data_IF_404672559246
#
_entry.id   IF_404672559246
#
_cell.length_a   1.000
_cell.length_b   1.000
_cell.length_c   1.000
_cell.angle_alpha   90.00
_cell.angle_beta   90.00
_cell.angle_gamma   90.00
#
_symmetry.space_group_name_H-M   'P 1'
#
loop_
_entity.id
_entity.type
_entity.pdbx_description
1 polymer ?
#
# COMPACT_ATOMS: atom_id res chain seq x y z
N UNK A 1 0.81 -19.88 -23.39
CA UNK A 1 0.83 -18.79 -23.94
C UNK A 1 1.98 -18.01 -23.38
N UNK A 2 2.95 -17.55 -24.31
CA UNK A 2 3.98 -16.78 -23.69
C UNK A 2 3.72 -15.64 -24.01
N UNK A 3 3.80 -14.63 -22.62
CA UNK A 3 3.35 -13.34 -22.49
C UNK A 3 4.63 -12.33 -23.06
N UNK A 4 4.52 -11.29 -23.87
CA UNK A 4 5.60 -10.49 -24.27
C UNK A 4 6.70 -10.01 -23.23
N UNK A 5 7.57 -9.54 -24.06
CA UNK A 5 8.44 -9.06 -23.48
C UNK A 5 8.38 -7.79 -22.22
N UNK A 6 8.40 -7.96 -21.10
CA UNK A 6 8.21 -6.63 -20.14
C UNK A 6 6.86 -6.69 -19.67
N UNK A 7 6.06 -7.54 -19.72
CA UNK A 7 4.86 -7.96 -19.04
C UNK A 7 5.12 -9.46 -18.24
N UNK A 8 4.98 -8.92 -16.93
CA UNK A 8 4.87 -9.88 -15.34
C UNK A 8 3.56 -9.98 -15.86
N UNK A 9 2.97 -11.17 -15.87
CA UNK A 9 2.02 -11.55 -15.64
C UNK A 9 1.51 -12.14 -14.73
N UNK A 10 -0.02 -12.05 -14.26
CA UNK A 10 -0.33 -12.24 -13.00
C UNK A 10 -1.72 -12.32 -12.72
N UNK A 11 -2.47 -13.23 -11.84
CA UNK A 11 -3.94 -12.60 -11.55
C UNK A 11 -4.10 -11.25 -10.32
N UNK A 12 -4.55 -9.99 -10.86
CA UNK A 12 -5.03 -9.05 -9.84
C UNK A 12 -6.22 -10.06 -8.99
N UNK A 13 -5.99 -9.42 -7.36
CA UNK A 13 -7.18 -9.86 -6.70
C UNK A 13 -8.55 -9.14 -7.52
N UNK A 14 -9.48 -10.12 -7.09
CA UNK A 14 -10.95 -9.82 -7.41
C UNK A 14 -11.66 -8.71 -6.68
N UNK A 15 -11.77 -7.51 -7.28
CA UNK A 15 -11.80 -5.91 -6.79
C UNK A 15 -12.80 -5.57 -8.04
N UNK A 16 -13.91 -4.59 -7.21
CA UNK A 16 -15.00 -4.00 -8.34
C UNK A 16 -14.19 -2.37 -8.00
N UNK A 17 -14.49 -1.68 -8.65
CA UNK A 17 -14.51 -0.01 -8.53
C UNK A 17 -15.22 0.04 -7.12
N UNK A 18 -16.52 -0.70 -6.69
CA UNK A 18 -16.94 -0.51 -5.27
C UNK A 18 -16.20 -0.86 -4.24
N UNK A 19 -14.81 -1.32 -4.18
CA UNK A 19 -14.09 -2.21 -3.08
C UNK A 19 -13.13 -0.94 -2.35
N UNK A 20 -13.36 0.39 -3.06
CA UNK A 20 -12.77 1.26 -2.18
C UNK A 20 -13.35 1.27 -0.95
N UNK A 21 -12.61 0.76 -0.22
CA UNK A 21 -13.61 0.83 1.46
C UNK A 21 -12.99 2.06 2.60
N UNK A 22 -11.43 2.59 2.60
CA UNK A 22 -10.75 2.79 3.68
C UNK A 22 -9.81 3.86 2.75
N UNK A 23 -9.89 5.16 2.92
CA UNK A 23 -8.72 5.83 3.02
C UNK A 23 -8.01 7.04 3.95
N UNK A 24 -7.08 7.56 4.11
CA UNK A 24 -6.13 7.88 5.20
C UNK A 24 -4.79 8.86 4.67
N UNK A 25 -4.73 9.57 5.09
CA UNK A 25 -3.14 10.55 4.80
C UNK A 25 -1.85 10.05 5.95
N UNK A 26 -0.86 10.44 5.25
CA UNK A 26 0.12 9.65 6.35
C UNK A 26 0.70 11.00 6.38
N UNK A 27 0.90 11.92 7.30
CA UNK A 27 1.51 13.03 7.95
C UNK A 27 2.35 12.87 8.51
N UNK A 28 3.14 13.75 8.67
CA UNK A 28 4.35 14.34 9.29
C UNK A 28 5.06 15.48 9.66
N UNK A 29 5.24 16.42 10.01
CA UNK A 29 5.39 17.76 9.55
C UNK A 29 7.18 17.57 9.46
N UNK A 30 7.76 16.89 10.14
CA UNK A 30 9.24 16.47 9.90
C UNK A 30 9.84 15.81 9.31
N UNK A 31 8.98 15.23 7.79
CA UNK A 31 9.51 14.04 6.81
C UNK A 31 8.71 14.76 5.67
N UNK A 32 9.61 14.84 4.82
CA UNK A 32 9.40 14.87 3.31
C UNK A 32 8.10 14.07 3.27
N UNK A 33 7.18 14.52 1.63
CA UNK A 33 6.22 14.12 0.99
C UNK A 33 6.84 12.29 1.03
N UNK A 34 8.41 12.24 -0.09
CA UNK A 34 9.39 11.34 -0.60
C UNK A 34 9.05 10.73 0.84
N UNK A 35 9.31 10.68 2.10
CA UNK A 35 9.94 9.76 3.40
C UNK A 35 8.50 9.52 3.83
N UNK A 36 7.17 10.20 4.04
CA UNK A 36 6.15 10.27 4.52
C UNK A 36 5.72 8.95 2.61
N UNK A 37 6.31 8.73 2.18
CA UNK A 37 5.88 7.93 1.04
C UNK A 37 6.17 6.30 1.13
N UNK A 38 7.69 6.62 1.32
CA UNK A 38 8.51 5.68 1.57
C UNK A 38 7.82 4.58 3.12
N UNK A 39 7.45 5.72 3.95
CA UNK A 39 6.36 4.95 5.25
C UNK A 39 5.36 4.13 4.74
N UNK A 40 4.39 4.75 3.84
CA UNK A 40 3.25 4.06 3.28
C UNK A 40 3.59 2.64 2.29
N UNK A 41 5.00 3.31 1.63
CA UNK A 41 4.69 1.81 1.02
C UNK A 41 5.42 0.99 1.13
N UNK A 42 6.34 1.10 1.99
CA UNK A 42 7.29 -0.39 2.64
C UNK A 42 7.16 -0.45 4.00
N UNK A 43 6.77 0.19 5.13
CA UNK A 43 5.83 -0.14 6.44
C UNK A 43 4.39 -0.54 6.68
N UNK A 44 3.71 0.68 5.83
CA UNK A 44 2.19 0.70 6.69
C UNK A 44 1.47 -0.56 5.26
N UNK A 45 1.83 -0.43 4.11
CA UNK A 45 1.03 -1.10 3.05
C UNK A 45 1.65 -2.46 3.05
N UNK A 46 2.53 -2.82 3.14
CA UNK A 46 2.88 -4.91 3.12
C UNK A 46 2.28 -5.27 4.43
N UNK A 47 2.35 -4.33 5.53
CA UNK A 47 1.13 -5.28 7.02
C UNK A 47 -0.20 -4.98 6.59
N UNK A 48 -1.12 -3.70 6.01
CA UNK A 48 -2.53 -3.97 6.02
C UNK A 48 -2.51 -5.06 4.85
N UNK A 49 -1.74 -5.28 4.06
CA UNK A 49 -2.36 -6.53 2.86
C UNK A 49 -2.33 -7.54 3.92
N UNK A 50 -1.65 -7.89 4.49
CA UNK A 50 -1.73 -8.82 5.69
C UNK A 50 -3.40 -9.13 6.48
N UNK A 51 -3.95 -8.28 6.12
CA UNK A 51 -5.37 -8.32 6.66
C UNK A 51 -6.46 -9.04 5.88
N UNK A 52 -6.79 -9.50 6.74
CA UNK A 52 -7.76 -10.73 5.68
C UNK A 52 -9.53 -10.01 5.04
N UNK A 53 -9.44 -10.31 3.97
CA UNK A 53 -10.42 -9.41 2.72
C UNK A 53 -10.12 -8.03 2.74
N UNK A 54 -8.43 -7.67 3.28
CA UNK A 54 -7.84 -6.65 1.60
C UNK A 54 -7.25 -7.08 0.20
N UNK A 55 -7.81 -6.69 -0.73
CA UNK A 55 -6.72 -6.82 -1.90
C UNK A 55 -6.30 -6.12 -2.31
N UNK A 56 -5.70 -5.19 -2.11
CA UNK A 56 -4.70 -4.14 -2.05
C UNK A 56 -4.52 -2.98 -1.12
N UNK A 57 -3.43 -2.62 -1.49
CA UNK A 57 -3.34 -0.89 -0.59
C UNK A 57 -2.76 -0.29 -1.64
N UNK A 58 -3.42 0.72 -2.02
CA UNK A 58 -2.83 2.22 -3.70
C UNK A 58 -2.42 3.18 -2.55
N UNK A 59 -0.70 3.18 -3.00
CA UNK A 59 -0.08 4.87 -2.51
C UNK A 59 -0.45 6.13 -3.63
N UNK A 60 -1.21 7.00 -3.39
CA UNK A 60 -1.32 8.26 -4.16
C UNK A 60 -0.55 9.15 -3.39
N UNK A 61 0.28 10.20 -3.98
CA UNK A 61 0.50 11.08 -3.93
C UNK A 61 1.89 11.05 -3.35
N UNK A 62 2.47 12.43 -2.89
CA UNK A 62 3.92 12.01 -2.64
C UNK A 62 5.25 12.17 -3.87
N UNK A 63 6.26 11.20 -3.45
CA UNK A 63 7.26 11.29 -4.44
C UNK A 63 7.66 9.94 -4.47
N UNK A 64 8.07 8.77 -5.18
CA UNK A 64 8.48 7.76 -5.09
C UNK A 64 10.22 8.01 -5.54
N UNK A 65 10.59 7.65 -4.32
CA UNK A 65 11.94 7.30 -4.18
C UNK A 65 12.69 5.99 -5.70
N UNK A 66 13.73 7.37 -6.14
CA UNK A 66 14.23 6.53 -7.44
C UNK A 66 16.46 6.22 -7.14
N UNK A 67 16.82 5.88 -7.19
CA UNK A 67 18.27 6.07 -7.59
C UNK A 67 18.45 6.62 -8.78
N UNK A 68 19.47 7.53 -9.54
CA UNK A 68 19.27 8.23 -10.85
C UNK A 68 20.80 8.11 -11.04
N UNK A 69 20.89 7.45 -12.00
CA UNK A 69 22.21 6.97 -12.62
C UNK A 69 22.59 7.94 -13.99
N UNK A 70 23.00 9.10 -13.88
CA UNK A 70 23.30 9.76 -15.09
C UNK A 70 24.90 9.66 -15.53
N UNK A 71 25.23 8.92 -16.92
CA UNK A 71 26.45 8.73 -17.29
C UNK A 71 27.00 9.70 -17.93
N UNK A 72 28.54 9.93 -17.75
CA UNK A 72 28.87 10.81 -18.25
C UNK A 72 29.78 10.50 -19.82
N UNK A 73 29.13 10.73 -21.15
CA UNK A 73 29.93 9.94 -22.57
C UNK A 73 31.14 10.16 -21.86
N UNK A 74 31.95 11.24 -21.77
CA UNK A 74 33.22 11.58 -22.04
C UNK A 74 34.10 10.56 -21.00
N UNK A 75 33.94 9.95 -20.14
CA UNK A 75 34.11 9.37 -19.25
C UNK A 75 34.14 7.76 -19.70
N UNK A 76 32.55 7.20 -19.88
CA UNK A 76 32.52 6.17 -20.78
C UNK A 76 33.33 5.78 -21.85
N UNK A 77 33.79 7.04 -22.90
CA UNK A 77 34.43 6.48 -23.76
C UNK A 77 36.05 6.57 -23.48
N UNK A 78 36.34 7.62 -22.61
CA UNK A 78 37.78 6.79 -21.99
C UNK A 78 38.33 5.60 -21.16
N UNK A 79 36.96 5.31 -20.19
CA UNK A 79 37.46 4.03 -19.65
C UNK A 79 36.86 2.54 -21.14
N UNK A 80 36.44 2.99 -21.79
CA UNK A 80 35.71 2.23 -22.99
C UNK A 80 34.46 0.88 -22.41
N UNK A 81 33.50 2.05 -21.61
CA UNK A 81 32.25 1.48 -21.26
C UNK A 81 31.33 1.74 -22.04
N UNK A 82 30.02 0.90 -22.48
CA UNK A 82 28.85 1.27 -23.37
C UNK A 82 27.47 1.08 -22.19
N UNK A 83 26.61 1.99 -22.96
CA UNK A 83 25.52 1.87 -21.82
C UNK A 83 25.00 0.85 -21.84
N UNK A 84 24.94 -0.12 -22.97
CA UNK A 84 24.68 -1.35 -22.17
C UNK A 84 25.63 -2.09 -21.12
N UNK A 85 26.85 -1.96 -21.01
CA UNK A 85 27.80 -2.76 -20.20
C UNK A 85 27.05 -2.13 -18.86
N UNK A 86 26.68 -0.86 -18.22
CA UNK A 86 26.34 -0.15 -17.18
C UNK A 86 25.03 -0.72 -16.71
N UNK A 87 24.25 -1.30 -17.96
CA UNK A 87 22.54 -1.83 -17.50
C UNK A 87 22.97 -3.15 -17.46
N UNK A 88 23.73 -3.32 -18.02
CA UNK A 88 24.04 -5.52 -17.76
C UNK A 88 24.54 -5.43 -15.82
N UNK A 89 25.35 -4.91 -16.01
CA UNK A 89 25.84 -4.66 -14.45
C UNK A 89 25.10 -4.57 -13.68
N UNK A 90 23.92 -3.67 -13.87
CA UNK A 90 23.42 -3.15 -12.96
C UNK A 90 21.87 -3.91 -12.49
N UNK A 91 21.62 -4.80 -14.03
CA UNK A 91 20.39 -5.61 -13.82
C UNK A 91 21.09 -6.89 -13.16
N UNK A 92 22.49 -7.68 -13.29
CA UNK A 92 23.19 -8.63 -13.02
C UNK A 92 23.50 -8.38 -11.43
N UNK A 93 23.34 -7.53 -11.42
CA UNK A 93 24.13 -7.10 -9.34
C UNK A 93 22.99 -6.53 -8.30
N UNK A 94 21.57 -6.54 -9.33
CA UNK A 94 20.37 -6.50 -8.21
C UNK A 94 19.45 -7.09 -8.09
N UNK A 95 19.94 -8.27 -7.76
CA UNK A 95 18.89 -9.85 -7.86
C UNK A 95 19.62 -10.43 -6.51
N UNK A 96 18.35 -11.12 -5.51
CA UNK A 96 18.42 -12.01 -4.49
C UNK A 96 18.31 -13.46 -5.37
N UNK A 97 19.41 -14.41 -5.04
CA UNK A 97 19.56 -15.63 -5.25
C UNK A 97 19.18 -16.70 -4.06
N UNK A 98 18.70 -17.35 -4.72
CA UNK A 98 18.38 -18.65 -3.62
C UNK A 98 19.61 -19.53 -4.00
N UNK A 99 20.93 -19.84 -3.60
CA UNK A 99 21.98 -20.32 -3.84
C UNK A 99 21.53 -22.12 -3.50
N UNK A 100 20.42 -22.44 -2.69
CA UNK A 100 20.34 -23.73 -2.51
C UNK A 100 20.31 -24.24 -1.04
N UNK A 101 20.57 -25.50 -0.52
CA UNK A 101 20.74 -26.09 0.36
C UNK A 101 21.81 -26.54 0.88
N UNK A 102 22.64 -26.66 1.43
CA UNK A 102 23.78 -27.26 2.62
C UNK A 102 23.20 -28.01 3.28
N UNK A 103 23.94 -29.44 2.99
CA UNK A 103 23.34 -30.24 4.69
C UNK A 103 24.43 -30.42 5.12
N UNK A 104 25.05 -30.22 6.26
CA UNK A 104 25.64 -30.44 7.23
C UNK A 104 25.31 -31.51 8.40
N UNK A 105 25.54 -32.90 8.31
CA UNK A 105 25.26 -33.47 9.84
C UNK A 105 23.40 -33.71 9.38
N UNK A 106 23.14 -33.05 10.83
CA UNK A 106 21.46 -33.18 11.25
C UNK A 106 20.98 -31.68 10.46
N UNK A 107 21.74 -31.22 10.28
CA UNK A 107 21.45 -29.76 10.09
C UNK A 107 20.96 -29.18 8.55
N UNK A 108 20.39 -28.49 7.85
CA UNK A 108 19.80 -28.25 6.93
C UNK A 108 20.34 -26.71 6.57
N UNK A 109 21.24 -26.33 6.10
CA UNK A 109 21.30 -24.52 6.24
C UNK A 109 20.90 -24.29 4.65
N UNK A 110 20.11 -23.37 4.93
CA UNK A 110 19.76 -22.38 3.81
C UNK A 110 20.46 -21.30 3.21
N UNK A 111 21.24 -21.19 1.81
CA UNK A 111 22.37 -20.32 1.42
C UNK A 111 21.48 -19.35 1.06
N UNK A 112 21.33 -17.96 1.34
CA UNK A 112 20.67 -17.05 0.50
C UNK A 112 21.97 -15.88 -0.28
N UNK A 113 21.98 -15.59 -1.80
CA UNK A 113 22.18 -14.45 -1.22
C UNK A 113 21.77 -13.13 -1.54
N UNK A 114 22.15 -12.15 -0.72
CA UNK A 114 21.96 -10.87 -0.96
C UNK A 114 22.53 -9.81 -1.72
N UNK A 115 22.08 -10.09 -2.74
CA UNK A 115 22.46 -9.37 -4.00
C UNK A 115 21.74 -7.85 -4.50
N UNK A 116 20.74 -7.32 -3.81
CA UNK A 116 19.97 -5.80 -4.14
C UNK A 116 20.60 -5.05 -3.32
N UNK A 117 20.54 -4.10 -3.95
CA UNK A 117 21.39 -2.65 -3.63
C UNK A 117 20.61 -2.11 -2.32
N UNK A 118 21.32 -1.93 -0.84
CA UNK A 118 20.50 -1.35 -0.02
C UNK A 118 20.45 0.19 0.50
N UNK A 119 21.84 0.93 0.18
CA UNK A 119 22.52 1.80 -0.08
C UNK A 119 22.95 2.85 -1.14
N UNK A 120 22.84 3.70 -1.96
CA UNK A 120 23.14 4.22 -2.97
C UNK A 120 24.70 4.10 -3.15
N UNK A 121 25.70 3.79 -1.76
CA UNK A 121 27.01 3.25 -2.03
C UNK A 121 27.05 2.27 -2.88
N UNK A 122 26.28 0.79 -2.13
CA UNK A 122 26.36 0.33 -2.85
C UNK A 122 26.17 -0.05 -4.72
N UNK A 123 25.46 0.87 -5.59
CA UNK A 123 25.01 1.24 -6.22
C UNK A 123 26.93 1.79 -6.72
N UNK A 124 27.20 2.60 -6.34
CA UNK A 124 28.24 3.58 -6.63
C UNK A 124 29.45 2.61 -6.11
N UNK A 125 29.81 1.58 -5.30
CA UNK A 125 30.97 0.51 -6.07
C UNK A 125 30.32 -0.71 -6.73
N UNK A 126 29.43 -0.69 -7.34
CA UNK A 126 29.14 -1.51 -8.83
C UNK A 126 30.62 -1.58 -9.53
N UNK A 127 30.95 -2.77 -9.79
CA UNK A 127 31.75 -2.88 -10.48
C UNK A 127 31.06 -3.40 -11.90
N UNK A 128 31.57 -2.65 -13.09
CA UNK A 128 31.03 -2.35 -14.23
C UNK A 128 32.28 -3.14 -15.42
N UNK A 129 33.38 -3.00 -15.31
CA UNK A 129 33.90 -4.05 -16.25
C UNK A 129 35.61 -4.21 -15.63
N UNK A 130 35.96 -5.12 -15.32
CA UNK A 130 37.59 -5.51 -15.03
C UNK A 130 38.52 -5.66 -16.62
N UNK A 131 39.21 -4.83 -17.18
CA UNK A 131 40.29 -4.97 -17.91
C UNK A 131 41.35 -4.27 -17.91
N UNK A 132 42.61 -4.57 -18.44
CA UNK A 132 43.92 -3.96 -17.81
C UNK A 132 44.56 -2.78 -17.29
N UNK A 133 43.41 -2.05 -17.32
CA UNK A 133 43.99 -0.97 -16.68
C UNK A 133 43.24 -1.05 -15.38
N UNK A 134 42.61 -1.83 -14.90
CA UNK A 134 42.31 -1.95 -13.98
C UNK A 134 40.24 -2.36 -13.17
N UNK A 135 39.90 -2.44 -12.30
CA UNK A 135 38.80 -2.87 -12.06
C UNK A 135 37.75 -0.62 -12.10
N UNK A 136 36.88 -1.16 -12.99
CA UNK A 136 36.09 -0.28 -13.41
C UNK A 136 34.92 0.12 -12.82
N UNK A 137 34.35 1.16 -11.72
CA UNK A 137 33.09 1.15 -10.78
C UNK A 137 32.19 1.87 -11.70
N UNK A 138 30.83 2.07 -11.33
CA UNK A 138 29.90 2.84 -11.90
C UNK A 138 30.17 4.22 -11.50
N UNK A 139 31.04 4.04 -10.00
CA UNK A 139 31.23 5.78 -9.58
C UNK A 139 32.09 6.50 -10.92
N UNK A 140 32.44 5.48 -11.35
CA UNK A 140 34.24 6.14 -12.12
C UNK A 140 33.39 7.03 -13.78
N UNK A 141 32.02 5.91 -14.12
CA UNK A 141 31.57 6.74 -15.44
C UNK A 141 30.37 7.31 -15.34
N UNK A 142 29.73 7.50 -13.91
CA UNK A 142 28.55 8.10 -13.90
C UNK A 142 28.07 9.04 -12.97
N UNK A 143 27.30 9.92 -12.32
CA UNK A 143 26.74 10.41 -11.58
C UNK A 143 25.71 9.42 -10.70
N UNK A 144 25.81 9.23 -9.47
CA UNK A 144 24.65 8.46 -8.65
C UNK A 144 24.05 9.47 -7.51
N UNK A 145 22.37 10.20 -7.98
CA UNK A 145 21.61 10.63 -6.70
C UNK A 145 20.59 10.17 -6.17
N UNK A 146 20.39 10.48 -5.72
CA UNK A 146 18.51 10.01 -5.21
C UNK A 146 17.88 11.30 -5.60
N UNK A 147 16.53 10.62 -6.79
CA UNK A 147 15.67 10.86 -7.21
C UNK A 147 14.32 10.97 -6.64
N UNK A 148 13.67 11.14 -7.89
CA UNK A 148 12.28 10.81 -7.65
C UNK A 148 11.30 10.73 -8.99
N UNK A 149 10.80 9.66 -9.15
CA UNK A 149 9.65 8.82 -10.44
C UNK A 149 8.85 10.18 -10.74
N UNK A 150 9.09 10.42 -12.15
CA UNK A 150 8.03 11.39 -12.34
C UNK A 150 6.50 10.99 -12.26
N UNK A 151 5.99 11.85 -11.35
CA UNK A 151 4.83 11.96 -11.01
C UNK A 151 3.51 12.74 -12.16
N UNK A 152 2.70 11.97 -12.27
CA UNK A 152 1.81 12.49 -13.01
C UNK A 152 0.69 13.29 -12.05
N UNK A 153 -0.05 13.24 -10.97
CA UNK A 153 -0.48 13.90 -10.15
C UNK A 153 -0.33 13.86 -9.36
N UNK A 154 -1.02 14.70 -7.99
CA UNK A 154 -0.73 15.11 -6.72
C UNK A 154 -2.19 15.06 -5.94
N UNK A 155 -1.94 14.52 -4.73
CA UNK A 155 -3.07 14.17 -3.37
C UNK A 155 -2.82 15.97 -2.82
N UNK A 156 -4.00 16.34 -2.42
CA UNK A 156 -4.12 17.33 -1.48
C UNK A 156 -5.21 17.13 -0.13
N UNK A 157 -4.61 17.61 0.88
CA UNK A 157 -5.45 17.70 2.28
C UNK A 157 -5.33 18.56 3.00
N UNK A 158 -6.30 19.61 3.13
CA UNK A 158 -6.28 21.01 4.14
C UNK A 158 -5.76 21.69 3.03
N UNK A 159 -5.29 21.65 2.03
CA UNK A 159 -4.96 22.78 0.93
C UNK A 159 -3.13 22.60 1.18
N UNK A 160 -2.53 21.18 1.28
CA UNK A 160 -0.99 20.63 1.25
C UNK A 160 -1.01 19.76 0.18
N UNK A 161 -0.39 19.29 -0.02
CA UNK A 161 0.52 18.16 -1.02
C UNK A 161 0.58 17.26 0.61
N UNK A 162 -0.31 15.80 0.50
CA UNK A 162 -0.14 14.61 1.38
C UNK A 162 0.19 13.57 0.16
N UNK A 163 0.51 12.34 1.49
CA UNK A 163 0.33 11.29 0.34
C UNK A 163 -1.25 10.07 1.53
N UNK A 164 -1.42 9.49 0.15
CA UNK A 164 -2.52 8.61 0.51
C UNK A 164 -2.54 7.40 0.51
N UNK A 165 -3.38 6.69 1.81
CA UNK A 165 -3.46 5.30 1.36
C UNK A 165 -5.03 4.83 1.11
N UNK A 166 -4.85 4.10 -0.02
CA UNK A 166 -6.38 3.74 -0.35
C UNK A 166 -6.65 2.11 -0.24
N UNK A 167 -7.00 1.33 0.86
CA UNK A 167 -7.47 0.28 0.81
C UNK A 167 -8.24 -0.11 -0.27
N UNK A 168 -8.52 -1.42 -0.34
CA UNK A 168 -9.39 -2.07 -1.76
C UNK A 168 -9.70 -3.57 -0.73
N UNK A 169 -10.74 -3.53 -0.74
CA UNK A 169 -11.34 -4.65 -0.51
C UNK A 169 -11.90 -5.89 -1.54
N UNK A 170 -11.56 -7.38 -1.20
CA UNK A 170 -11.55 -7.82 -2.21
C UNK A 170 -13.54 -8.30 -1.82
N UNK A 171 -13.78 -8.93 -3.28
CA UNK A 171 -14.99 -9.23 -3.77
C UNK A 171 -15.88 -10.15 -2.44
N UNK A 172 -17.03 -9.61 -2.15
CA UNK A 172 -17.47 -10.46 -1.26
C UNK A 172 -17.04 -10.63 0.10
N UNK A 173 -16.51 -9.84 0.13
CA UNK A 173 -15.82 -9.50 1.78
C UNK A 173 -16.87 -8.69 2.74
N UNK A 174 -16.77 -9.16 3.86
CA UNK A 174 -17.71 -8.31 4.58
C UNK A 174 -16.62 -6.61 5.34
N UNK A 175 -17.10 -5.70 4.47
CA UNK A 175 -16.76 -4.49 4.28
C UNK A 175 -16.42 -3.78 5.86
N UNK A 176 -17.44 -3.82 7.01
CA UNK A 176 -17.42 -3.24 8.77
C UNK A 176 -16.37 -4.32 8.77
N UNK A 177 -16.20 -5.50 8.59
CA UNK A 177 -15.38 -6.48 9.63
C UNK A 177 -13.72 -6.02 8.89
N UNK A 178 -13.43 -5.70 7.85
CA UNK A 178 -12.47 -5.48 6.92
C UNK A 178 -11.71 -4.14 7.22
N UNK A 179 -12.54 -2.92 7.33
CA UNK A 179 -12.29 -1.62 7.55
C UNK A 179 -11.90 -1.68 9.28
N UNK A 180 -12.79 -2.42 10.09
CA UNK A 180 -12.25 -2.87 11.81
C UNK A 180 -11.10 -3.03 11.84
N UNK A 181 -10.50 -4.51 11.52
CA UNK A 181 -9.39 -4.82 10.99
C UNK A 181 -8.62 -4.19 10.94
N UNK A 182 -8.39 -3.20 9.51
CA UNK A 182 -7.59 -2.37 9.11
C UNK A 182 -7.49 -1.33 10.08
N UNK A 183 -8.15 -0.65 10.73
CA UNK A 183 -8.15 0.33 11.75
C UNK A 183 -7.31 0.20 12.76
N UNK A 184 -7.96 -1.00 13.67
CA UNK A 184 -6.91 -2.07 15.11
C UNK A 184 -5.50 -2.31 14.23
N UNK A 185 -5.20 -2.83 13.05
CA UNK A 185 -3.69 -2.82 12.27
C UNK A 185 -3.29 -1.59 12.20
N UNK A 186 -3.65 -0.20 11.63
CA UNK A 186 -3.12 1.30 11.79
C UNK A 186 -2.84 1.65 13.27
N UNK A 187 -3.32 0.95 14.26
CA UNK A 187 -3.47 1.69 15.45
C UNK A 187 -1.91 1.18 16.56
N UNK A 188 -1.65 -0.26 15.73
CA UNK A 188 -0.52 -1.22 16.39
C UNK A 188 0.44 -0.24 15.45
N UNK A 189 0.31 0.04 14.24
CA UNK A 189 1.48 0.03 13.36
C UNK A 189 1.80 1.83 13.86
N UNK A 190 0.87 2.53 14.12
CA UNK A 190 1.64 3.75 14.68
C UNK A 190 2.39 3.90 15.81
N UNK A 191 2.52 3.02 16.75
CA UNK A 191 3.56 2.74 18.07
C UNK A 191 4.85 2.57 17.43
N UNK A 192 4.82 2.17 16.12
CA UNK A 192 6.22 1.63 15.22
C UNK A 192 6.71 2.45 14.26
N UNK A 193 6.07 3.67 14.00
CA UNK A 193 6.04 4.91 13.03
C UNK A 193 7.06 5.79 13.55
N UNK A 194 7.99 5.98 12.74
CA UNK A 194 8.73 7.45 13.07
C UNK A 194 8.19 8.17 14.28
N UNK A 195 8.69 9.01 15.09
CA UNK A 195 7.76 9.81 15.81
C UNK A 195 7.16 11.68 15.32
N UNK A 196 5.53 11.56 15.54
CA UNK A 196 5.06 12.57 14.83
C UNK A 196 4.29 11.94 13.59
N UNK A 197 4.78 10.90 13.04
CA UNK A 197 3.38 10.47 12.26
C UNK A 197 2.66 10.07 12.52
N UNK A 198 1.35 10.97 12.10
CA UNK A 198 -0.01 10.45 12.63
C UNK A 198 -0.70 10.24 11.23
N UNK A 199 -1.68 9.07 11.54
CA UNK A 199 -2.53 8.89 10.47
C UNK A 199 -4.01 9.13 10.04
N UNK A 200 -4.41 10.00 9.52
CA UNK A 200 -5.70 10.73 9.43
C UNK A 200 -6.90 10.18 8.60
N UNK A 201 -7.60 9.55 8.83
CA UNK A 201 -8.80 8.90 8.49
C UNK A 201 -9.73 10.46 7.78
N UNK A 202 -10.13 9.95 6.37
CA UNK A 202 -11.12 10.66 5.97
C UNK A 202 -12.10 10.26 5.30
N UNK A 203 -12.18 8.78 4.70
CA UNK A 203 -13.09 8.15 4.07
C UNK A 203 -13.13 6.98 4.66
N UNK A 204 -14.13 6.21 5.33
CA UNK A 204 -14.83 5.37 6.21
C UNK A 204 -16.01 4.59 5.44
N UNK A 205 -15.95 3.60 4.48
CA UNK A 205 -17.69 3.49 4.09
C UNK A 205 -18.32 2.70 5.40
N UNK A 206 -17.56 2.04 6.56
CA UNK A 206 -18.22 1.19 7.26
C UNK A 206 -19.20 2.57 7.89
N UNK A 207 -18.73 3.76 8.26
CA UNK A 207 -19.66 4.57 8.62
C UNK A 207 -21.02 4.92 7.99
N UNK A 208 -20.86 5.41 6.60
CA UNK A 208 -21.71 5.51 5.77
C UNK A 208 -23.05 4.17 5.58
N UNK A 209 -22.29 2.63 5.74
CA UNK A 209 -23.36 1.32 5.59
C UNK A 209 -24.16 1.67 7.47
N UNK A 210 -23.29 2.04 8.67
CA UNK A 210 -23.88 2.29 9.97
C UNK A 210 -24.86 3.30 9.63
N UNK A 211 -24.54 4.53 9.29
CA UNK A 211 -25.53 5.77 8.97
C UNK A 211 -26.96 5.40 8.51
N UNK A 212 -26.77 4.77 7.22
CA UNK A 212 -27.66 4.23 6.58
C UNK A 212 -28.78 3.10 7.52
N UNK A 213 -27.96 2.09 7.83
CA UNK A 213 -28.92 1.47 8.66
C UNK A 213 -29.51 1.84 9.81
N UNK A 214 -28.90 2.83 10.65
CA UNK A 214 -29.41 3.62 11.43
C UNK A 214 -30.46 4.33 10.67
N UNK A 215 -30.60 4.83 9.98
CA UNK A 215 -31.79 5.82 9.21
C UNK A 215 -33.06 4.94 8.66
N UNK A 216 -32.77 3.68 8.41
CA UNK A 216 -33.49 2.85 8.32
C UNK A 216 -34.46 2.54 9.55
N UNK A 217 -33.80 1.89 10.20
CA UNK A 217 -33.86 1.51 11.43
C UNK A 217 -34.83 2.19 12.85
N UNK A 218 -34.36 3.45 12.45
CA UNK A 218 -34.93 4.52 13.27
C UNK A 218 -36.38 4.74 12.48
N UNK A 219 -36.69 4.92 11.64
CA UNK A 219 -37.81 5.15 10.39
C UNK A 219 -38.64 3.72 11.16
N UNK A 220 -38.22 3.12 10.41
CA UNK A 220 -38.87 1.38 11.31
C UNK A 220 -39.40 1.42 12.14
N UNK A 221 -38.57 1.93 13.17
CA UNK A 221 -38.99 2.40 14.57
C UNK A 221 -40.12 2.98 14.81
N UNK A 222 -40.35 4.45 14.30
CA UNK A 222 -40.85 5.49 14.34
C UNK A 222 -42.48 4.84 13.29
N UNK A 223 -42.26 4.28 12.08
CA UNK A 223 -43.70 3.72 11.76
C UNK A 223 -43.79 2.43 12.54
N UNK A 224 -43.83 1.65 13.34
CA UNK A 224 -44.06 0.53 14.28
C UNK A 224 -44.96 1.60 15.77
N UNK A 225 -44.09 2.58 16.57
CA UNK A 225 -44.74 3.38 17.24
C UNK A 225 -46.19 3.79 16.46
N UNK A 226 -46.19 4.85 15.71
CA UNK A 226 -47.00 5.30 14.72
C UNK A 226 -48.96 4.29 14.54
N UNK A 227 -48.23 3.18 14.10
CA UNK A 227 -49.15 1.98 13.44
C UNK A 227 -49.69 1.52 15.39
N UNK A 228 -48.76 1.64 16.43
CA UNK A 228 -49.00 1.37 17.70
C UNK A 228 -50.37 2.17 18.31
N UNK A 229 -50.11 3.64 17.85
CA UNK A 229 -50.65 4.15 18.23
C UNK A 229 -52.17 4.81 17.70
N UNK A 230 -51.88 4.64 16.62
CA UNK A 230 -53.46 4.62 15.65
C UNK A 230 -54.25 2.83 16.11
N UNK A 231 -53.58 1.94 15.95
CA UNK A 231 -54.31 0.68 16.74
C UNK A 231 -55.21 0.91 17.85
N UNK A 232 -54.37 1.57 18.87
CA UNK A 232 -54.72 1.81 20.50
C UNK A 232 -55.85 2.90 20.01
N UNK A 233 -55.62 3.93 19.37
CA UNK A 233 -57.06 4.77 18.93
C UNK A 233 -57.95 4.38 18.36
N UNK A 234 -57.83 3.41 17.17
CA UNK A 234 -58.99 2.68 16.49
C UNK A 234 -59.79 2.07 17.48
N UNK A 235 -58.83 0.77 18.38
CA UNK A 235 -59.26 -0.27 18.83
C UNK A 235 -60.12 -0.32 19.97
N UNK A 236 -59.68 1.23 20.88
CA UNK A 236 -59.91 1.08 22.24
C UNK A 236 -59.69 0.25 23.55
N UNK A 237 -58.34 -0.16 22.83
CA UNK A 237 -57.69 -1.46 23.86
C UNK A 237 -56.06 -1.29 23.35
N UNK A 238 -55.45 -1.16 24.58
CA UNK A 238 -53.71 -1.27 24.18
C UNK A 238 -53.40 -2.43 24.35
N UNK A 239 -53.75 -3.34 24.73
CA UNK A 239 -53.66 -4.58 24.80
C UNK A 239 -53.58 -5.70 22.97
N UNK A 240 -55.29 -5.10 22.90
CA UNK A 240 -55.05 -5.81 21.63
C UNK A 240 -54.13 -4.86 20.25
N UNK A 241 -54.03 -4.02 20.71
CA UNK A 241 -52.85 -3.30 19.64
C UNK A 241 -51.79 -3.60 19.86
N UNK A 242 -51.23 -3.91 20.97
CA UNK A 242 -49.73 -4.62 21.04
C UNK A 242 -49.58 -6.03 20.93
N UNK A 243 -50.88 -6.70 20.71
CA UNK A 243 -50.40 -8.19 20.45
C UNK A 243 -50.71 -8.20 18.77
N UNK A 244 -51.56 -7.02 17.97
CA UNK A 244 -51.56 -7.24 16.40
C UNK A 244 -50.22 -6.44 15.75
N UNK A 245 -49.41 -5.61 16.74
CA UNK A 245 -48.34 -4.86 16.35
C UNK A 245 -47.30 -5.98 16.55
N UNK A 246 -47.24 -7.07 16.98
CA UNK A 246 -45.79 -7.88 17.39
C UNK A 246 -46.21 -8.85 16.35
N UNK A 247 -47.28 -8.82 15.75
CA UNK A 247 -47.59 -9.99 14.27
C UNK A 247 -47.41 -9.45 13.30
N UNK A 248 -47.04 -8.27 13.12
CA UNK A 248 -46.35 -7.41 11.89
C UNK A 248 -45.09 -7.41 11.47
N UNK A 249 -44.59 -7.84 10.57
CA UNK A 249 -42.99 -8.30 10.50
C UNK A 249 -41.54 -7.43 10.51
#
# INVERSE_FOLDING_TARGET
AELPEGISGGLAPMSTPLSEIFMFTVDNPNLSLQQRRDILDWQIRPILRTVEGVADVNSLGGYVKTYEITPTTLKMKSLDVSFSDIEQAVIANNLNGGLGRINKGNDNFVVRTQGQFEKIDDIRQLVIKNNQQGIIRLADVAAINEGSLIRYGAVTHNGEEAVQGLVIALKNSNTDQVVSSVKEKLLELERSLPSGTTINVFYDRSNLISTAIETITNALVQAVVLVIILLALFLGNFRAALIVSISLP
#
